data_IF_588598009941
#
_entry.id   IF_588598009941
#
_cell.length_a   1.000
_cell.length_b   1.000
_cell.length_c   1.000
_cell.angle_alpha   90.00
_cell.angle_beta   90.00
_cell.angle_gamma   90.00
#
_symmetry.space_group_name_H-M   'P 1'
#
loop_
_entity.id
_entity.type
_entity.pdbx_description
1 polymer ?
#
# COMPACT_ATOMS: atom_id res chain seq x y z
N UNK A 1 -13.16 -8.42 -3.56
CA UNK A 1 -11.79 -8.41 -3.37
C UNK A 1 -11.30 -8.80 -4.47
N UNK A 2 -9.90 -8.67 -5.40
CA UNK A 2 -8.66 -9.09 -6.16
C UNK A 2 -8.05 -10.11 -5.64
N UNK A 3 -7.47 -11.08 -6.14
CA UNK A 3 -6.33 -11.71 -5.07
C UNK A 3 -5.05 -10.73 -4.62
N UNK A 4 -4.91 -9.92 -5.56
CA UNK A 4 -3.82 -8.80 -5.74
C UNK A 4 -3.86 -7.94 -3.83
N UNK A 5 -5.28 -7.53 -4.10
CA UNK A 5 -5.67 -7.07 -3.04
C UNK A 5 -5.45 -7.77 -1.30
N UNK A 6 -5.35 -9.32 -1.41
CA UNK A 6 -5.61 -9.48 -0.46
C UNK A 6 -4.21 -10.12 0.11
N UNK A 7 -3.52 -10.23 -0.56
CA UNK A 7 -2.01 -10.52 -0.76
C UNK A 7 -1.44 -9.20 -0.37
N UNK A 8 -1.69 -8.31 -1.09
CA UNK A 8 -0.89 -6.48 -0.55
C UNK A 8 -1.54 -6.19 0.99
N UNK A 9 -2.54 -6.35 1.12
CA UNK A 9 -2.76 -6.13 2.92
C UNK A 9 -2.32 -7.01 3.89
N UNK A 10 -1.93 -8.27 3.74
CA UNK A 10 -0.98 -9.56 4.34
C UNK A 10 0.31 -8.69 4.00
N UNK A 11 0.84 -8.27 2.80
CA UNK A 11 2.01 -7.94 2.92
C UNK A 11 2.15 -6.67 3.39
N UNK A 12 1.32 -5.60 3.63
CA UNK A 12 1.46 -4.71 4.46
C UNK A 12 1.82 -4.95 5.82
N UNK A 13 0.88 -5.84 6.62
CA UNK A 13 0.16 -6.52 7.81
C UNK A 13 1.61 -6.93 8.76
N UNK A 14 2.37 -7.98 7.19
CA UNK A 14 3.71 -8.14 8.20
C UNK A 14 5.08 -7.62 7.96
N UNK A 15 4.96 -6.59 7.11
CA UNK A 15 6.11 -5.57 6.74
C UNK A 15 5.77 -4.18 8.04
N UNK A 16 4.68 -4.68 8.89
CA UNK A 16 4.67 -3.71 9.95
C UNK A 16 4.06 -1.83 9.12
N UNK A 17 3.71 -2.02 8.16
CA UNK A 17 3.22 -1.06 7.24
C UNK A 17 2.05 -0.61 7.95
N UNK A 18 0.75 -1.98 7.66
CA UNK A 18 -0.31 -1.60 8.13
C UNK A 18 -0.28 -2.04 9.41
N UNK A 19 -0.25 -0.92 10.74
CA UNK A 19 -0.91 -1.56 12.07
C UNK A 19 -2.43 -1.00 12.45
N UNK A 20 -2.78 -2.30 13.91
CA UNK A 20 -3.36 -1.85 14.72
C UNK A 20 -3.57 -1.33 15.86
N UNK A 21 -4.11 -0.88 16.51
CA UNK A 21 -4.24 0.38 17.60
C UNK A 21 -4.40 1.63 17.66
N UNK A 22 -3.98 2.35 18.84
CA UNK A 22 -4.44 3.88 18.86
C UNK A 22 -3.69 4.96 18.20
N UNK A 23 -3.85 5.39 16.57
CA UNK A 23 -3.34 6.26 16.38
C UNK A 23 -3.93 7.62 16.22
N UNK A 24 -3.65 9.09 16.63
CA UNK A 24 -3.92 9.73 15.83
C UNK A 24 -3.33 10.52 14.57
N UNK A 25 -4.17 10.69 13.71
CA UNK A 25 -4.02 10.89 12.44
C UNK A 25 -3.77 12.62 12.39
N UNK A 26 -2.90 12.98 10.99
CA UNK A 26 -2.62 14.21 10.90
C UNK A 26 -4.06 15.28 10.97
N UNK A 27 -5.21 14.62 10.57
CA UNK A 27 -6.16 15.60 11.13
C UNK A 27 -6.54 15.64 12.54
N UNK A 28 -6.37 15.04 13.46
CA UNK A 28 -6.86 15.23 14.96
C UNK A 28 -7.69 14.25 15.16
N UNK A 29 -8.24 13.42 14.06
CA UNK A 29 -8.85 11.67 14.54
C UNK A 29 -7.96 10.83 15.02
N UNK A 30 -8.90 10.12 16.36
CA UNK A 30 -8.28 9.04 16.27
C UNK A 30 -8.73 7.63 15.64
N UNK A 31 -7.67 7.01 14.99
CA UNK A 31 -8.11 5.70 14.58
C UNK A 31 -7.43 4.42 14.58
N UNK A 32 -8.23 3.45 14.30
CA UNK A 32 -7.81 2.09 14.83
C UNK A 32 -6.73 1.34 14.14
N UNK A 33 -6.32 2.09 13.24
CA UNK A 33 -5.25 1.64 12.55
C UNK A 33 -4.39 2.95 12.15
N UNK A 34 -3.10 2.20 11.24
CA UNK A 34 -2.09 3.58 10.45
C UNK A 34 -1.12 2.58 9.70
N UNK A 35 -1.51 3.44 8.79
CA UNK A 35 -0.52 3.04 7.44
C UNK A 35 0.73 3.84 7.27
N UNK A 36 1.76 3.12 7.10
CA UNK A 36 3.49 3.80 7.21
C UNK A 36 3.74 3.10 5.70
N UNK A 37 3.65 4.18 4.52
CA UNK A 37 4.58 3.45 3.25
C UNK A 37 5.85 3.39 3.33
N UNK A 38 6.39 4.55 4.17
CA UNK A 38 7.94 4.60 4.04
C UNK A 38 8.67 2.92 4.84
N UNK A 39 7.90 1.73 5.22
CA UNK A 39 8.60 0.82 5.59
C UNK A 39 8.23 0.06 4.62
N UNK A 40 8.04 0.37 3.21
CA UNK A 40 8.40 -0.58 1.84
C UNK A 40 10.54 0.22 2.04
N UNK A 41 11.14 0.01 3.16
CA UNK A 41 12.39 0.31 2.84
C UNK A 41 13.47 -0.36 2.77
N UNK A 42 13.06 -1.76 1.53
CA UNK A 42 13.73 -2.79 1.44
C UNK A 42 14.00 -2.56 -0.38
N UNK A 43 14.76 -3.32 -1.36
CA UNK A 43 14.34 -3.73 -2.32
C UNK A 43 13.79 -4.51 -3.10
N UNK A 44 13.67 -5.34 -1.98
CA UNK A 44 12.35 -6.47 -2.13
C UNK A 44 11.38 -5.86 -2.08
N UNK A 45 10.96 -5.66 -0.98
CA UNK A 45 9.47 -4.69 -0.57
C UNK A 45 9.19 -3.79 -1.58
N UNK A 46 10.49 -2.78 -2.14
CA UNK A 46 9.40 -1.86 -2.79
C UNK A 46 9.30 -2.55 -4.56
N UNK A 47 9.96 -3.88 -4.66
CA UNK A 47 9.89 -4.71 -5.86
C UNK A 47 8.64 -5.17 -5.97
N UNK A 48 8.31 -5.51 -4.69
CA UNK A 48 6.93 -6.47 -4.40
C UNK A 48 5.51 -5.28 -4.32
N UNK A 49 6.15 -4.58 -3.81
CA UNK A 49 5.00 -2.50 -3.98
C UNK A 49 4.75 -2.78 -5.29
N UNK A 50 6.06 -2.32 -6.35
CA UNK A 50 5.66 -2.24 -7.40
C UNK A 50 4.59 -3.10 -8.17
N UNK A 51 4.69 -4.38 -8.11
CA UNK A 51 3.56 -5.71 -8.70
C UNK A 51 2.79 -5.34 -7.99
N UNK A 52 2.25 -4.82 -7.01
CA UNK A 52 0.90 -4.46 -6.50
C UNK A 52 0.26 -3.29 -7.06
N UNK A 53 0.79 -2.34 -7.30
CA UNK A 53 0.28 -1.35 -8.29
C UNK A 53 0.29 -1.54 -9.48
N UNK A 54 1.08 -2.15 -9.68
CA UNK A 54 1.06 -2.58 -11.45
C UNK A 54 -0.24 -3.78 -11.91
N UNK A 55 -0.48 -4.21 -11.03
CA UNK A 55 -1.84 -5.16 -10.57
C UNK A 55 -2.67 -4.25 -10.66
N UNK A 56 -3.29 -3.44 -9.55
CA UNK A 56 -4.08 -2.66 -9.87
C UNK A 56 -4.05 -1.58 -10.98
N UNK A 57 -3.28 -0.96 -11.77
CA UNK A 57 -3.57 -0.45 -12.53
C UNK A 57 -3.64 -1.23 -14.00
N UNK A 58 -3.32 -2.27 -14.24
CA UNK A 58 -4.07 -3.33 -15.13
C UNK A 58 -5.69 -3.62 -15.49
N UNK A 59 -5.89 -3.77 -13.77
CA UNK A 59 -7.31 -3.95 -13.13
C UNK A 59 -8.36 -2.90 -13.27
N UNK A 60 -7.90 -2.16 -13.73
CA UNK A 60 -8.73 -0.36 -13.06
C UNK A 60 -9.49 -0.20 -14.56
N UNK A 61 -8.35 -0.45 -15.79
CA UNK A 61 -8.61 -0.44 -17.27
C UNK A 61 -8.96 0.90 -17.71
N UNK A 62 -7.62 1.68 -16.68
CA UNK A 62 -7.36 3.19 -17.21
C UNK A 62 -6.35 2.94 -18.16
N UNK A 63 -6.92 3.89 -19.59
CA UNK A 63 -6.05 4.14 -20.48
C UNK A 63 -4.45 5.20 -19.93
N UNK A 64 -3.35 5.18 -20.17
CA UNK A 64 -2.68 6.16 -19.86
C UNK A 64 -0.87 5.90 -20.53
N UNK A 65 -0.81 7.12 -20.46
CA UNK A 65 0.86 7.21 -21.88
C UNK A 65 2.09 7.28 -21.18
N UNK A 66 1.62 8.23 -19.64
CA UNK A 66 2.79 8.04 -18.69
C UNK A 66 2.18 7.97 -17.24
N UNK A 67 3.03 7.11 -16.40
CA UNK A 67 3.41 6.96 -14.96
C UNK A 67 3.64 8.07 -14.39
N UNK A 68 3.49 8.95 -13.39
CA UNK A 68 4.24 10.00 -12.65
C UNK A 68 4.30 9.85 -11.78
N UNK A 69 5.45 10.52 -10.57
CA UNK A 69 5.58 9.71 -9.42
C UNK A 69 5.96 11.49 -8.72
N UNK A 70 5.13 11.82 -7.89
CA UNK A 70 5.78 13.42 -7.29
C UNK A 70 6.86 13.20 -6.06
#
# INVERSE_FOLDING_TARGET
MQAYQREFIRFAIERGVLRFGEFTLKSGRTSPYFFNAGLFDSGAALAQLGRFYAAAVADSGIDFDVIFGP
#
